data_IF_634925793847
#
_entry.id   IF_634925793847
#
_cell.length_a   1.000
_cell.length_b   1.000
_cell.length_c   1.000
_cell.angle_alpha   90.00
_cell.angle_beta   90.00
_cell.angle_gamma   90.00
#
_symmetry.space_group_name_H-M   'P 1'
#
loop_
_entity.id
_entity.type
_entity.pdbx_description
1 polymer ?
#
# COMPACT_ATOMS: atom_id res chain seq x y z
N UNK A 1 5.34 -1.66 16.62
CA UNK A 1 4.68 -1.21 14.92
C UNK A 1 5.90 -1.09 13.97
N UNK A 2 6.14 -1.46 12.82
CA UNK A 2 7.38 -1.68 11.80
C UNK A 2 6.99 -1.23 10.72
N UNK A 3 7.91 0.02 9.85
CA UNK A 3 7.81 0.62 8.62
C UNK A 3 8.51 0.29 8.61
N UNK A 4 7.86 0.29 6.67
CA UNK A 4 8.72 -0.15 5.39
C UNK A 4 8.76 0.97 4.43
N UNK A 5 9.83 1.65 4.04
CA UNK A 5 9.45 2.31 2.64
C UNK A 5 10.07 1.80 1.63
N UNK A 6 9.42 2.20 0.42
CA UNK A 6 9.74 1.97 -0.60
C UNK A 6 11.13 3.22 -1.09
N UNK A 7 12.18 2.04 -1.08
CA UNK A 7 13.76 2.45 -1.09
C UNK A 7 13.85 3.36 -2.03
N UNK A 8 13.57 4.03 -3.19
CA UNK A 8 13.25 4.82 -4.13
C UNK A 8 12.30 4.95 -5.09
N UNK A 9 11.47 6.47 -4.81
CA UNK A 9 10.86 6.57 -5.82
C UNK A 9 11.35 6.80 -7.58
N UNK A 10 10.49 6.20 -7.90
CA UNK A 10 11.37 6.10 -9.63
C UNK A 10 11.22 7.23 -10.03
N UNK A 11 12.98 7.26 -10.59
CA UNK A 11 13.46 9.01 -10.91
C UNK A 11 12.46 9.68 -11.96
N UNK A 12 11.71 8.94 -12.34
CA UNK A 12 10.89 9.81 -14.07
C UNK A 12 9.44 9.78 -13.33
N UNK A 13 9.04 9.68 -12.07
CA UNK A 13 7.46 9.87 -11.47
C UNK A 13 7.33 10.95 -11.38
N UNK A 14 6.21 11.50 -12.33
CA UNK A 14 5.75 12.85 -11.66
C UNK A 14 4.47 12.51 -10.75
N UNK A 15 4.69 13.05 -9.17
CA UNK A 15 3.75 13.21 -8.48
C UNK A 15 2.53 13.94 -9.00
N UNK A 16 2.31 14.81 -9.69
CA UNK A 16 1.01 15.06 -10.50
C UNK A 16 0.83 14.48 -11.06
N UNK A 17 1.07 13.02 -11.88
CA UNK A 17 -0.01 12.02 -12.20
C UNK A 17 0.05 10.89 -11.73
N UNK A 18 -0.17 11.33 -10.14
CA UNK A 18 -0.94 10.24 -9.05
C UNK A 18 -1.52 10.86 -7.85
N UNK A 19 -2.41 11.74 -8.31
CA UNK A 19 -2.73 12.80 -7.11
C UNK A 19 -3.98 12.03 -6.13
N UNK A 20 -3.97 10.55 -6.08
CA UNK A 20 -5.21 10.00 -5.47
C UNK A 20 -4.18 8.77 -4.62
N UNK A 21 -4.15 8.92 -3.25
CA UNK A 21 -3.78 8.36 -2.09
C UNK A 21 -4.59 6.92 -1.71
N UNK A 22 -4.15 6.00 -1.93
CA UNK A 22 -4.99 4.73 -1.56
C UNK A 22 -4.02 3.96 -0.48
N UNK A 23 -4.89 3.79 0.66
CA UNK A 23 -4.51 2.84 1.85
C UNK A 23 -5.57 1.23 1.71
N UNK A 24 -4.52 0.88 1.62
CA UNK A 24 -4.79 -1.03 1.63
C UNK A 24 -4.61 -1.07 2.83
N UNK A 25 -5.59 -1.82 3.52
CA UNK A 25 -5.49 -2.51 5.11
C UNK A 25 -5.76 -3.78 5.02
N UNK A 26 -4.76 -4.69 5.82
CA UNK A 26 -5.24 -6.02 5.87
C UNK A 26 -5.25 -6.42 7.23
N UNK A 27 -6.85 -6.64 7.90
CA UNK A 27 -6.34 -6.95 9.01
C UNK A 27 -6.21 -8.76 9.50
N UNK A 28 -5.51 -8.97 10.63
CA UNK A 28 -5.23 -10.35 11.11
C UNK A 28 -5.21 -10.62 12.29
N UNK A 29 -5.17 -11.83 12.58
CA UNK A 29 -4.92 -12.22 14.48
C UNK A 29 -3.50 -12.47 14.74
N UNK A 30 -2.78 -12.04 15.03
CA UNK A 30 -1.04 -11.72 14.88
C UNK A 30 -0.87 -11.96 17.02
N UNK A 31 0.30 -12.61 16.77
CA UNK A 31 0.71 -12.35 17.84
C UNK A 31 2.00 -11.48 18.33
N UNK A 32 1.27 -10.88 19.67
CA UNK A 32 1.86 -9.44 19.93
C UNK A 32 1.71 -8.22 18.64
N UNK A 33 0.56 -8.61 18.06
CA UNK A 33 0.51 -7.33 17.13
C UNK A 33 1.06 -7.94 15.57
N UNK A 34 1.87 -9.00 15.44
CA UNK A 34 2.56 -9.57 14.29
C UNK A 34 1.71 -10.55 13.77
N UNK A 35 1.93 -10.76 12.34
CA UNK A 35 1.41 -12.13 11.69
C UNK A 35 2.05 -13.12 11.59
N UNK A 36 1.62 -14.19 11.77
CA UNK A 36 2.29 -15.80 11.60
C UNK A 36 3.10 -15.69 10.10
N UNK A 37 3.65 -16.27 10.23
CA UNK A 37 4.81 -16.78 8.91
C UNK A 37 4.23 -16.98 7.70
N UNK A 38 3.07 -17.85 7.73
CA UNK A 38 2.32 -17.98 6.59
C UNK A 38 1.12 -16.56 5.71
N UNK A 39 1.42 -16.22 7.10
CA UNK A 39 -0.01 -15.13 6.71
C UNK A 39 1.14 -13.93 5.77
N UNK A 40 1.96 -13.71 6.73
CA UNK A 40 3.34 -12.70 6.04
C UNK A 40 3.52 -13.05 4.65
N UNK A 41 3.57 -14.50 4.31
CA UNK A 41 3.32 -14.86 3.17
C UNK A 41 2.64 -14.58 1.93
N UNK A 42 1.28 -14.45 2.44
CA UNK A 42 -0.02 -14.40 1.64
C UNK A 42 0.26 -12.61 1.52
N UNK A 43 0.35 -12.07 2.34
CA UNK A 43 0.87 -10.22 2.17
C UNK A 43 1.82 -10.19 1.45
N UNK A 44 2.50 -10.95 1.50
CA UNK A 44 4.00 -10.44 0.26
C UNK A 44 3.47 -10.71 -1.24
N UNK A 45 3.07 -11.99 -0.96
CA UNK A 45 2.21 -12.48 -2.57
C UNK A 45 1.54 -11.22 -2.83
N UNK A 46 0.66 -10.85 -2.17
CA UNK A 46 -0.27 -9.99 -2.73
C UNK A 46 0.31 -8.73 -3.21
N UNK A 47 1.15 -7.94 -2.23
CA UNK A 47 2.31 -7.22 -3.08
C UNK A 47 2.93 -7.01 -4.03
N UNK A 48 3.41 -8.31 -4.56
CA UNK A 48 4.25 -8.55 -5.50
C UNK A 48 3.02 -8.85 -6.88
N UNK A 49 2.12 -9.18 -6.39
CA UNK A 49 1.03 -9.30 -7.99
C UNK A 49 0.55 -7.67 -8.16
N UNK A 50 0.61 -6.83 -6.75
CA UNK A 50 0.07 -5.11 -6.96
C UNK A 50 1.34 -4.70 -8.13
N UNK A 51 2.29 -5.04 -7.48
CA UNK A 51 3.79 -4.58 -8.51
C UNK A 51 4.03 -4.72 -9.69
N UNK A 52 3.44 -6.17 -10.02
CA UNK A 52 2.73 -6.61 -11.32
C UNK A 52 1.97 -5.87 -12.01
N UNK A 53 1.21 -5.00 -11.50
CA UNK A 53 0.10 -3.93 -12.59
C UNK A 53 1.25 -2.98 -12.90
N UNK A 54 2.13 -2.35 -12.80
CA UNK A 54 3.34 -1.87 -13.95
C UNK A 54 3.50 -0.53 -12.20
N UNK A 55 4.45 -0.11 -13.15
CA UNK A 55 5.29 1.60 -12.52
C UNK A 55 4.69 2.78 -12.61
N UNK A 56 3.37 2.86 -13.42
CA UNK A 56 2.42 3.59 -14.18
C UNK A 56 1.61 3.69 -13.53
N UNK A 57 0.86 2.51 -12.93
CA UNK A 57 -0.65 2.31 -11.86
C UNK A 57 -0.79 2.73 -11.10
N UNK A 58 -0.07 2.46 -10.12
CA UNK A 58 0.33 3.03 -8.66
C UNK A 58 1.85 2.59 -7.92
N UNK A 59 2.21 4.25 -7.53
CA UNK A 59 3.61 4.19 -6.54
C UNK A 59 3.19 3.91 -5.28
N UNK A 60 4.55 2.70 -4.87
CA UNK A 60 4.16 2.14 -3.60
C UNK A 60 4.74 3.39 -2.56
N UNK A 61 4.42 3.88 -1.46
CA UNK A 61 5.02 5.14 -0.43
C UNK A 61 5.66 4.53 0.15
N UNK A 62 4.81 3.43 1.33
CA UNK A 62 4.88 3.04 2.34
C UNK A 62 4.25 1.59 3.07
N UNK A 63 4.54 0.35 3.57
CA UNK A 63 4.07 -0.25 4.51
C UNK A 63 4.47 -0.12 6.08
N UNK A 64 3.11 -0.39 6.38
CA UNK A 64 3.50 -0.24 8.11
C UNK A 64 2.47 -2.08 8.49
N UNK A 65 3.45 -2.37 9.99
CA UNK A 65 3.08 -4.28 10.28
C UNK A 65 2.74 -3.41 11.76
N UNK A 66 1.86 -4.19 12.15
CA UNK A 66 1.34 -4.39 13.87
C UNK A 66 0.26 -3.95 14.00
N UNK A 67 -0.08 -3.88 15.39
CA UNK A 67 -1.40 -4.01 15.75
C UNK A 67 -2.43 -4.53 14.98
N UNK A 68 -2.16 -5.97 14.71
CA UNK A 68 -3.00 -6.84 13.97
C UNK A 68 -3.67 -6.64 12.56
N UNK A 69 -2.50 -5.45 12.23
CA UNK A 69 -2.91 -5.16 10.62
C UNK A 69 -1.39 -5.07 9.85
N UNK A 70 -1.43 -4.61 8.38
CA UNK A 70 -0.76 -4.55 7.80
C UNK A 70 -1.40 -3.24 6.74
N UNK A 71 -0.74 -2.36 6.46
CA UNK A 71 -1.17 -1.66 5.80
C UNK A 71 -0.21 -0.96 4.43
N UNK A 72 -0.57 -0.45 3.59
CA UNK A 72 0.23 -0.45 2.10
C UNK A 72 -0.05 0.82 1.83
N UNK A 73 0.38 1.94 2.09
CA UNK A 73 0.10 3.12 0.98
C UNK A 73 0.69 3.41 -0.38
N UNK A 74 -0.39 3.82 -0.95
CA UNK A 74 -0.06 4.14 -2.66
C UNK A 74 -0.64 5.35 -2.75
N UNK A 75 0.25 5.70 -4.16
CA UNK A 75 -0.04 7.01 -4.99
C UNK A 75 -0.61 6.50 -6.25
N UNK A 76 -1.89 6.82 -6.97
CA UNK A 76 -2.36 6.45 -8.04
C UNK A 76 -2.90 7.54 -9.07
N UNK A 77 -2.70 7.24 -10.48
CA UNK A 77 -3.63 8.10 -11.05
C UNK A 77 -5.34 8.22 -11.36
N UNK A 78 -5.66 7.17 -10.67
CA UNK A 78 -6.99 7.15 -10.51
C UNK A 78 -7.22 6.16 -9.53
N UNK A 79 -7.51 6.30 -8.21
CA UNK A 79 -8.11 5.52 -6.98
C UNK A 79 -9.22 4.59 -7.27
N UNK A 80 -10.17 4.93 -8.07
CA UNK A 80 -11.37 3.76 -8.89
C UNK A 80 -10.06 2.68 -9.68
N UNK A 81 -9.57 2.89 -10.71
CA UNK A 81 -9.19 2.27 -11.03
C UNK A 81 -8.06 0.97 -10.96
N UNK A 82 -7.42 1.52 -9.86
CA UNK A 82 -6.43 1.31 -9.29
C UNK A 82 -7.09 0.22 -8.28
N UNK A 83 -7.88 0.61 -7.08
CA UNK A 83 -8.88 -0.78 -6.46
C UNK A 83 -9.40 -1.51 -7.60
N UNK A 84 -10.03 -0.91 -8.19
CA UNK A 84 -10.57 -2.58 -9.02
C UNK A 84 -9.44 -3.54 -9.49
N UNK A 85 -8.63 -3.16 -9.90
CA UNK A 85 -7.46 -3.48 -10.26
C UNK A 85 -7.03 -4.72 -9.32
N UNK A 86 -6.54 -4.01 -8.29
CA UNK A 86 -6.36 -5.08 -6.70
C UNK A 86 -7.85 -5.77 -6.51
N UNK A 87 -8.95 -5.22 -6.12
CA UNK A 87 -9.73 -6.18 -6.15
C UNK A 87 -9.95 -7.44 -7.32
N UNK A 88 -9.67 -7.15 -8.15
CA UNK A 88 -9.74 -8.20 -9.29
C UNK A 88 -8.08 -9.47 -9.27
N UNK A 89 -7.25 -8.87 -8.33
CA UNK A 89 -6.02 -9.81 -8.15
C UNK A 89 -6.94 -10.70 -6.94
N UNK A 90 -7.12 -10.44 -5.96
CA UNK A 90 -7.39 -10.05 -4.54
C UNK A 90 -8.17 -11.54 -5.30
N UNK A 91 -9.73 -11.47 -5.84
CA UNK A 91 -10.56 -12.22 -6.26
C UNK A 91 -9.81 -13.71 -6.52
N UNK A 92 -8.59 -13.11 -7.58
CA UNK A 92 -7.82 -14.72 -7.77
C UNK A 92 -7.08 -15.19 -6.97
N UNK A 93 -6.37 -14.72 -5.99
CA UNK A 93 -5.50 -15.64 -5.08
C UNK A 93 -5.92 -16.06 -3.79
N UNK A 94 -7.51 -14.89 -3.05
CA UNK A 94 -6.89 -15.15 -1.92
C UNK A 94 -9.06 -14.28 -1.40
N UNK A 95 -9.74 -14.87 -1.04
CA UNK A 95 -11.03 -14.06 -0.41
C UNK A 95 -10.76 -13.47 1.17
N UNK A 96 -9.70 -12.72 1.35
CA UNK A 96 -8.88 -11.79 2.78
C UNK A 96 -9.94 -10.58 2.79
N UNK A 97 -10.45 -10.34 3.72
CA UNK A 97 -10.92 -8.80 3.62
C UNK A 97 -10.20 -7.86 3.59
N UNK A 98 -10.23 -7.21 2.28
CA UNK A 98 -9.18 -5.82 2.16
C UNK A 98 -10.24 -4.87 2.66
N UNK A 99 -9.49 -3.58 3.58
CA UNK A 99 -10.04 -2.53 3.44
C UNK A 99 -9.62 -1.37 2.60
N UNK A 100 -10.09 -0.84 1.93
CA UNK A 100 -9.52 0.92 1.06
C UNK A 100 -9.75 2.10 1.25
N UNK A 101 -9.44 2.79 2.09
CA UNK A 101 -9.26 4.11 1.91
C UNK A 101 -8.74 5.00 0.71
N UNK A 102 -9.57 6.39 0.44
CA UNK A 102 -9.11 6.82 -0.71
C UNK A 102 -8.79 8.03 -0.60
N UNK A 103 -8.33 9.17 -1.11
CA UNK A 103 -8.17 10.31 -0.42
C UNK A 103 -7.51 11.34 -1.73
N UNK A 104 -8.12 12.37 -2.07
CA UNK A 104 -7.30 13.41 -2.77
C UNK A 104 -6.08 13.64 -2.00
N UNK A 105 -4.69 13.79 -2.80
CA UNK A 105 -3.46 14.36 -2.11
C UNK A 105 -2.76 14.56 -3.21
N UNK A 106 -3.20 15.45 -4.81
CA UNK A 106 -2.23 16.33 -5.52
C UNK A 106 -0.91 16.60 -5.30
N UNK A 107 -0.57 17.20 -4.07
CA UNK A 107 0.69 17.64 -3.74
C UNK A 107 1.45 16.69 -2.59
N UNK A 108 0.85 15.32 -2.69
CA UNK A 108 1.59 14.47 -1.98
C UNK A 108 1.80 14.87 -0.24
N UNK A 109 1.24 15.14 0.22
CA UNK A 109 1.37 16.50 1.77
C UNK A 109 0.86 15.31 2.62
N UNK A 110 0.74 14.18 2.47
CA UNK A 110 0.69 13.15 3.34
C UNK A 110 2.15 12.70 3.74
N UNK A 111 2.52 12.07 2.14
CA UNK A 111 4.23 11.08 2.16
C UNK A 111 4.87 12.37 2.58
N UNK A 112 4.75 13.54 2.34
CA UNK A 112 5.55 14.75 3.08
C UNK A 112 5.94 14.98 4.28
N UNK A 113 4.64 14.95 4.95
CA UNK A 113 4.29 15.36 6.34
C UNK A 113 5.07 13.72 7.30
N UNK A 114 4.94 12.53 6.38
CA UNK A 114 5.33 11.22 7.19
C UNK A 114 6.28 10.92 7.04
N UNK A 115 7.05 11.62 5.78
CA UNK A 115 8.49 11.16 5.95
C UNK A 115 8.85 12.34 6.91
N UNK A 116 8.90 13.07 7.27
CA UNK A 116 9.45 14.31 8.26
C UNK A 116 8.86 13.53 9.62
N UNK A 117 8.07 13.15 9.97
CA UNK A 117 7.36 12.45 11.62
C UNK A 117 8.84 11.35 11.51
N UNK A 118 9.07 10.46 10.82
CA UNK A 118 10.05 9.85 10.87
C UNK A 118 11.76 10.19 11.03
N UNK A 119 11.85 10.86 10.51
CA UNK A 119 12.99 11.44 10.89
C UNK A 119 13.56 12.62 11.72
N UNK A 120 12.44 12.26 12.57
CA UNK A 120 12.98 13.02 14.49
C UNK A 120 13.00 11.73 15.00
#
# INVERSE_FOLDING_TARGET
MVYRFADRLSPGLKRSNQPERVTITWRYIGNNGLPATSERKSMDALEDVINGLGPNTATLVFVSTGNNRRQWVYYAESASSFVGAVRNVQSKASAVPLEFETAPDPSWTFHDSFVRSIRR
#
